data_IF_422092626781
#
_entry.id   IF_422092626781
#
_cell.length_a   1.000
_cell.length_b   1.000
_cell.length_c   1.000
_cell.angle_alpha   90.00
_cell.angle_beta   90.00
_cell.angle_gamma   90.00
#
_symmetry.space_group_name_H-M   'P 1'
#
loop_
_entity.id
_entity.type
_entity.pdbx_description
1 polymer ?
#
# COMPACT_ATOMS: atom_id res chain seq x y z
N UNK A 1 -12.12 -0.05 -7.02
CA UNK A 1 -11.40 -1.17 -6.34
C UNK A 1 -11.27 -0.43 -4.82
N UNK A 2 -11.59 -0.92 -3.99
CA UNK A 2 -11.48 -0.71 -2.46
C UNK A 2 -10.18 -1.18 -2.13
N UNK A 3 -9.66 -0.38 -1.71
CA UNK A 3 -8.09 -0.11 -1.25
C UNK A 3 -8.14 -0.04 0.25
N UNK A 4 -9.00 -0.31 1.07
CA UNK A 4 -9.02 0.52 2.57
C UNK A 4 -8.34 -0.43 3.29
N UNK A 5 -8.08 -2.06 3.00
CA UNK A 5 -7.25 -2.98 3.83
C UNK A 5 -6.50 -2.71 3.45
N UNK A 6 -5.62 -2.60 2.36
CA UNK A 6 -4.12 -2.21 2.15
C UNK A 6 -3.35 -1.64 2.75
N UNK A 7 -4.58 -0.04 2.49
CA UNK A 7 -3.97 0.82 3.16
C UNK A 7 -4.20 1.16 4.95
N UNK A 8 -4.53 0.46 5.37
CA UNK A 8 -4.83 0.11 6.52
C UNK A 8 -3.41 -0.87 7.20
N UNK A 9 -3.47 -2.22 6.31
CA UNK A 9 -2.43 -2.85 6.25
C UNK A 9 -0.73 -2.24 6.63
N UNK A 10 -0.60 -1.11 5.34
CA UNK A 10 0.56 -0.51 5.17
C UNK A 10 0.81 0.20 6.31
N UNK A 11 -0.06 0.96 6.42
CA UNK A 11 0.02 1.54 7.45
C UNK A 11 0.30 1.09 9.10
N UNK A 12 0.04 -0.25 9.04
CA UNK A 12 0.44 -0.44 10.66
C UNK A 12 1.63 -1.46 10.55
N UNK A 13 2.17 -1.64 8.94
CA UNK A 13 3.52 -2.19 8.95
C UNK A 13 4.86 -1.53 8.64
N UNK A 14 4.49 0.03 7.96
CA UNK A 14 5.55 0.46 7.95
C UNK A 14 5.56 2.01 8.84
N UNK A 15 4.05 2.17 9.76
CA UNK A 15 4.24 3.14 10.58
C UNK A 15 4.22 4.36 9.87
N UNK A 16 3.80 5.50 10.39
CA UNK A 16 3.83 7.17 10.05
C UNK A 16 4.50 7.62 10.92
N UNK A 17 5.38 8.56 10.37
CA UNK A 17 6.42 9.38 10.43
C UNK A 17 6.53 10.59 9.33
N UNK A 18 5.89 11.76 9.98
CA UNK A 18 6.16 13.00 9.21
C UNK A 18 7.63 13.98 9.03
N UNK A 19 8.35 13.14 9.84
CA UNK A 19 9.84 13.74 9.76
C UNK A 19 10.77 12.84 9.44
N UNK A 20 11.84 12.96 8.39
CA UNK A 20 12.69 12.45 7.67
C UNK A 20 13.13 11.45 8.65
N UNK A 21 13.96 10.23 8.82
CA UNK A 21 13.99 9.29 9.80
C UNK A 21 15.03 8.19 9.00
N UNK A 22 15.92 7.27 9.94
CA UNK A 22 16.29 6.09 9.42
C UNK A 22 16.24 4.89 10.07
N UNK A 23 15.37 4.13 8.77
CA UNK A 23 15.30 2.95 9.20
C UNK A 23 16.20 1.40 8.09
N UNK A 24 17.41 0.96 9.12
CA UNK A 24 18.12 0.13 8.32
C UNK A 24 19.40 0.57 8.16
N UNK A 25 19.66 2.19 8.19
CA UNK A 25 20.60 2.73 7.77
C UNK A 25 19.94 3.54 6.04
N UNK A 26 18.70 3.59 5.75
CA UNK A 26 18.17 3.91 4.49
C UNK A 26 17.32 5.40 4.97
N UNK A 27 17.55 6.57 4.46
CA UNK A 27 16.12 7.55 4.67
C UNK A 27 14.77 7.55 4.19
N UNK A 28 13.72 7.60 5.19
CA UNK A 28 12.67 7.32 5.18
C UNK A 28 11.43 8.35 5.43
N UNK A 29 10.61 8.39 4.93
CA UNK A 29 9.68 10.03 5.50
C UNK A 29 8.39 9.18 5.02
N UNK A 30 7.32 9.58 6.10
CA UNK A 30 5.53 8.96 5.47
C UNK A 30 5.33 7.94 6.13
N UNK A 31 4.74 7.20 5.34
CA UNK A 31 4.40 5.78 5.50
C UNK A 31 5.58 5.13 4.47
N UNK A 32 6.61 5.31 4.68
CA UNK A 32 7.62 3.82 4.36
C UNK A 32 8.27 4.42 3.14
N UNK A 33 8.21 5.61 2.53
CA UNK A 33 8.79 6.18 1.30
C UNK A 33 9.65 6.41 1.66
N UNK A 34 10.65 5.84 0.63
CA UNK A 34 12.34 5.72 0.56
C UNK A 34 12.93 6.96 -0.27
N UNK A 35 14.02 7.77 0.34
CA UNK A 35 14.31 9.13 0.09
C UNK A 35 15.56 8.66 -0.81
N UNK A 36 16.33 7.58 -0.77
CA UNK A 36 17.67 7.39 -1.59
C UNK A 36 17.53 6.73 -2.57
N UNK A 37 16.34 6.99 -3.30
CA UNK A 37 15.90 6.47 -4.52
C UNK A 37 15.62 8.05 -5.62
N UNK A 38 15.37 7.19 -6.50
CA UNK A 38 15.15 8.63 -7.67
C UNK A 38 13.47 8.85 -7.30
N UNK A 39 13.18 9.60 -7.44
CA UNK A 39 11.76 10.17 -7.13
C UNK A 39 11.37 10.91 -8.67
N UNK A 40 10.16 10.43 -8.52
CA UNK A 40 9.35 11.22 -9.48
C UNK A 40 9.21 12.90 -9.58
N UNK A 41 8.62 13.02 -10.92
CA UNK A 41 7.89 14.82 -10.86
C UNK A 41 6.99 14.79 -9.83
N UNK A 42 6.20 13.88 -9.69
CA UNK A 42 5.14 14.72 -8.54
C UNK A 42 5.63 14.29 -7.10
N UNK A 43 6.41 13.17 -6.77
CA UNK A 43 6.80 13.28 -5.51
C UNK A 43 7.48 14.30 -5.24
N UNK A 44 8.42 14.73 -6.21
CA UNK A 44 9.26 15.74 -5.68
C UNK A 44 8.55 17.66 -5.46
N UNK A 45 7.11 17.53 -6.10
CA UNK A 45 6.75 18.41 -5.52
C UNK A 45 5.96 18.28 -4.12
N UNK A 46 5.46 17.00 -3.78
CA UNK A 46 5.17 16.82 -2.38
C UNK A 46 6.59 16.73 -2.04
N UNK A 47 7.62 16.32 -1.42
CA UNK A 47 8.99 15.97 -0.65
C UNK A 47 9.65 17.79 -0.81
N UNK A 48 9.64 18.64 -1.99
CA UNK A 48 10.42 19.75 -2.36
C UNK A 48 11.77 19.27 -2.56
N UNK A 49 12.82 20.61 -2.60
CA UNK A 49 13.93 20.07 -2.74
C UNK A 49 14.58 19.98 -1.17
N UNK A 50 15.56 18.75 -1.31
CA UNK A 50 16.27 18.39 -0.48
C UNK A 50 17.39 17.57 -0.94
N UNK A 51 18.21 17.19 -0.60
CA UNK A 51 20.01 16.50 -1.02
C UNK A 51 19.97 15.86 0.36
N UNK A 52 20.97 14.69 -0.04
CA UNK A 52 21.02 13.82 1.36
C UNK A 52 22.28 14.51 2.18
N UNK A 53 22.82 15.20 2.58
CA UNK A 53 23.55 15.84 3.40
C UNK A 53 21.96 17.13 4.26
N UNK A 54 20.72 17.21 3.62
CA UNK A 54 19.88 18.12 4.14
C UNK A 54 18.66 17.47 4.22
N UNK A 55 18.50 16.67 3.80
CA UNK A 55 17.40 15.21 4.35
C UNK A 55 16.65 14.94 5.69
N UNK A 56 17.49 15.56 6.49
CA UNK A 56 17.42 15.25 7.91
C UNK A 56 16.41 16.07 8.33
N UNK A 57 16.48 17.33 7.77
CA UNK A 57 15.59 18.30 8.06
C UNK A 57 13.85 18.53 7.42
N UNK A 58 14.00 17.55 6.20
CA UNK A 58 12.80 17.31 5.61
C UNK A 58 11.70 16.63 6.44
N UNK A 59 10.62 17.59 6.68
CA UNK A 59 9.56 16.92 7.34
C UNK A 59 8.05 17.20 6.43
N UNK A 60 7.17 16.68 6.57
CA UNK A 60 5.61 16.62 5.92
C UNK A 60 4.83 17.00 7.00
N UNK A 61 3.41 17.63 6.31
CA UNK A 61 2.27 17.31 6.74
C UNK A 61 1.42 16.62 6.64
N UNK A 62 0.59 16.28 7.38
CA UNK A 62 -0.03 15.06 7.11
C UNK A 62 -0.69 15.14 6.00
N UNK A 63 -0.98 15.82 5.10
CA UNK A 63 -1.82 15.62 3.96
C UNK A 63 -0.61 15.81 2.72
N UNK A 64 0.64 15.98 3.04
CA UNK A 64 1.74 15.46 2.14
C UNK A 64 2.16 14.16 1.93
N UNK A 65 2.12 13.70 3.53
CA UNK A 65 2.37 11.88 3.64
C UNK A 65 1.10 11.04 3.07
N UNK A 66 -0.02 11.84 3.50
CA UNK A 66 -1.14 10.69 2.47
C UNK A 66 -1.49 10.97 1.12
N UNK A 67 -0.65 12.19 0.50
CA UNK A 67 -0.41 12.21 -0.71
C UNK A 67 0.86 11.60 -1.23
N UNK A 68 1.50 11.97 -0.62
CA UNK A 68 2.78 10.70 -1.19
C UNK A 68 2.34 9.02 -0.77
N UNK A 69 1.67 8.52 0.13
CA UNK A 69 1.36 7.75 0.24
C UNK A 69 0.66 6.72 -1.08
N UNK A 70 -0.21 7.53 -1.48
CA UNK A 70 -1.82 7.43 -2.44
C UNK A 70 -0.38 6.98 -3.74
N UNK A 71 0.73 8.21 -4.03
CA UNK A 71 0.96 7.79 -5.07
C UNK A 71 2.43 6.07 -4.71
N UNK A 72 2.98 5.98 -3.78
CA UNK A 72 3.59 4.65 -3.33
C UNK A 72 2.02 3.30 -3.54
N UNK A 73 1.63 3.72 -3.18
CA UNK A 73 0.05 2.39 -3.49
C UNK A 73 -0.04 2.36 -4.59
N UNK A 74 -0.19 3.41 -5.98
CA UNK A 74 0.15 3.63 -6.97
C UNK A 74 0.53 2.34 -7.80
N UNK A 75 1.84 3.22 -7.46
CA UNK A 75 3.22 2.12 -7.85
C UNK A 75 3.26 0.70 -7.67
N UNK A 76 2.79 0.35 -6.48
CA UNK A 76 2.77 -0.97 -6.09
C UNK A 76 1.35 -1.80 -6.77
N UNK A 77 0.77 -1.22 -7.04
CA UNK A 77 -0.46 -1.59 -7.91
C UNK A 77 -0.30 -1.59 -9.67
N UNK A 78 1.04 -1.02 -10.04
CA UNK A 78 1.34 -1.07 -11.13
C UNK A 78 2.42 -1.86 -11.62
N UNK A 79 3.31 -1.90 -10.11
CA UNK A 79 4.67 -2.95 -10.13
C UNK A 79 3.86 -4.08 -10.30
N UNK A 80 2.48 -4.51 -9.41
CA UNK A 80 2.67 -6.13 -9.78
C UNK A 80 2.03 -6.58 -10.99
N UNK A 81 1.43 -5.40 -11.96
CA UNK A 81 0.81 -5.94 -13.05
C UNK A 81 1.31 -6.80 -14.13
N UNK A 82 2.66 -7.28 -14.26
CA UNK A 82 3.66 -7.81 -14.94
C UNK A 82 3.25 -9.20 -14.09
N UNK A 83 2.98 -9.62 -13.13
CA UNK A 83 2.89 -10.65 -12.70
C UNK A 83 1.48 -11.44 -12.51
N UNK A 84 0.23 -10.35 -11.99
CA UNK A 84 -0.88 -10.91 -11.99
C UNK A 84 -1.70 -9.44 -12.53
N UNK A 85 -3.01 -9.70 -13.14
CA UNK A 85 -3.68 -9.35 -14.35
C UNK A 85 -4.64 -8.86 -12.77
N UNK A 86 -5.12 -7.73 -13.03
CA UNK A 86 -6.23 -6.99 -12.57
C UNK A 86 -7.54 -8.03 -11.90
N UNK A 87 -7.83 -8.75 -12.60
CA UNK A 87 -8.88 -9.64 -12.20
C UNK A 87 -8.19 -10.62 -11.52
N UNK A 88 -7.18 -11.65 -11.98
CA UNK A 88 -6.40 -12.29 -11.34
C UNK A 88 -6.27 -12.27 -10.21
N UNK A 89 -6.08 -10.48 -9.83
CA UNK A 89 -6.10 -9.90 -8.27
C UNK A 89 -7.38 -9.92 -7.46
N UNK A 90 -8.12 -9.75 -8.08
CA UNK A 90 -9.54 -9.43 -7.61
C UNK A 90 -10.04 -10.80 -7.02
N UNK A 91 -10.22 -11.70 -7.30
CA UNK A 91 -10.45 -12.91 -7.57
C UNK A 91 -9.70 -13.98 -6.39
N UNK A 92 -8.50 -13.55 -6.09
CA UNK A 92 -7.96 -13.93 -4.73
C UNK A 92 -8.74 -13.63 -3.46
N UNK A 93 -9.62 -12.30 -3.15
CA UNK A 93 -10.04 -12.10 -2.89
C UNK A 93 -8.98 -10.80 -1.53
N UNK A 94 -9.87 -9.96 -0.85
CA UNK A 94 -9.42 -8.50 -0.53
C UNK A 94 -8.01 -8.94 0.59
N UNK A 95 -8.16 -9.50 1.13
CA UNK A 95 -6.88 -10.14 2.24
C UNK A 95 -5.56 -10.90 1.92
N UNK A 96 -5.91 -11.50 0.42
CA UNK A 96 -4.41 -12.09 -0.15
C UNK A 96 -4.47 -11.32 -1.30
N UNK A 97 -5.31 -10.15 -1.76
CA UNK A 97 -4.79 -9.33 -2.72
C UNK A 97 -3.96 -7.96 -1.73
N UNK A 98 -4.04 -7.96 -0.72
CA UNK A 98 -3.91 -6.81 0.07
C UNK A 98 -2.37 -7.39 0.27
N UNK A 99 -1.82 -9.05 0.90
CA UNK A 99 -0.43 -9.23 0.92
C UNK A 99 -0.16 -9.21 0.38
N UNK A 100 -0.07 -9.57 -1.37
CA UNK A 100 0.14 -9.37 -2.63
C UNK A 100 0.94 -8.15 -2.70
N UNK A 101 -0.13 -6.98 -2.39
CA UNK A 101 0.56 -5.37 -3.05
C UNK A 101 1.37 -5.18 -1.93
N UNK A 102 1.27 -5.59 -0.32
CA UNK A 102 2.44 -5.24 0.61
C UNK A 102 3.16 -5.83 0.23
N UNK A 103 3.48 -7.07 -0.10
CA UNK A 103 4.71 -7.47 -0.47
C UNK A 103 5.83 -6.72 -1.89
N UNK A 104 4.82 -6.13 -2.82
CA UNK A 104 4.86 -5.78 -3.51
C UNK A 104 5.67 -4.48 -3.26
N UNK A 105 5.08 -3.40 -2.31
CA UNK A 105 5.33 -2.18 -1.65
C UNK A 105 7.03 -2.43 -0.73
N UNK A 106 6.87 -3.57 -0.30
CA UNK A 106 8.41 -3.69 0.73
C UNK A 106 9.56 -4.05 -0.43
N UNK A 107 8.97 -5.08 -1.20
CA UNK A 107 10.41 -5.51 -2.00
C UNK A 107 10.28 -4.96 -3.24
N UNK A 108 9.32 -3.54 -3.95
CA UNK A 108 9.10 -3.28 -5.25
C UNK A 108 8.83 -4.48 -6.06
N UNK A 109 8.69 -4.42 -7.53
CA UNK A 109 8.04 -5.28 -8.63
C UNK A 109 8.89 -6.23 -9.09
N UNK A 110 10.17 -5.49 -8.99
CA UNK A 110 11.71 -6.52 -9.34
C UNK A 110 11.96 -7.77 -8.42
N UNK A 111 11.72 -7.14 -7.26
CA UNK A 111 11.69 -8.07 -6.26
C UNK A 111 10.87 -9.43 -5.87
N UNK A 112 9.46 -8.88 -5.86
CA UNK A 112 8.66 -9.51 -6.29
C UNK A 112 8.91 -10.37 -7.07
N UNK A 113 9.48 -10.40 -8.36
CA UNK A 113 9.26 -11.26 -9.20
C UNK A 113 10.18 -12.31 -8.90
N UNK A 114 11.34 -11.99 -8.17
CA UNK A 114 11.51 -13.19 -7.73
C UNK A 114 11.16 -14.42 -6.74
N UNK A 115 9.67 -13.89 -6.26
CA UNK A 115 9.61 -14.92 -5.70
C UNK A 115 8.56 -16.06 -6.25
N UNK A 116 9.50 -16.80 -7.50
CA UNK A 116 8.64 -17.57 -8.48
C UNK A 116 7.90 -18.91 -7.90
N UNK A 117 8.13 -19.80 -6.47
CA UNK A 117 7.54 -20.46 -6.38
C UNK A 117 6.49 -19.92 -5.58
N UNK A 118 6.35 -18.85 -4.83
CA UNK A 118 4.81 -18.52 -4.49
C UNK A 118 3.99 -17.70 -5.07
N UNK A 119 4.35 -16.94 -6.18
CA UNK A 119 3.90 -17.14 -7.45
C UNK A 119 3.03 -18.22 -7.98
N UNK A 120 4.13 -19.30 -8.39
CA UNK A 120 3.24 -20.01 -9.34
C UNK A 120 2.33 -20.97 -8.28
N UNK A 121 2.52 -21.13 -7.11
CA UNK A 121 1.77 -21.44 -5.77
C UNK A 121 0.33 -20.08 -5.91
N UNK A 122 0.40 -19.33 -5.36
CA UNK A 122 -0.82 -18.23 -5.90
C UNK A 122 -1.58 -18.59 -6.93
N UNK A 123 -1.42 -18.49 -8.27
CA UNK A 123 -1.91 -18.85 -9.54
C UNK A 123 -2.22 -20.47 -9.65
N UNK A 124 -1.77 -21.30 -8.75
CA UNK A 124 -2.55 -22.32 -8.78
C UNK A 124 -3.43 -22.54 -7.66
N UNK A 125 -3.57 -22.12 -6.99
CA UNK A 125 -4.74 -21.31 -5.86
C UNK A 125 -4.42 -22.46 -4.71
N UNK A 126 -2.87 -22.49 -4.24
CA UNK A 126 -2.36 -23.50 -3.23
C UNK A 126 -1.62 -22.55 -2.06
N UNK A 127 -2.76 -21.78 -1.53
CA UNK A 127 -2.42 -20.93 -0.81
C UNK A 127 -1.88 -21.45 0.52
N UNK A 128 -1.53 -22.93 0.61
CA UNK A 128 -1.11 -23.43 1.88
C UNK A 128 0.50 -23.47 1.47
N UNK A 129 1.32 -23.45 -0.14
CA UNK A 129 2.00 -23.65 -0.33
C UNK A 129 2.75 -22.43 -0.82
N UNK A 130 1.63 -21.75 -0.86
CA UNK A 130 2.14 -20.05 -1.38
C UNK A 130 2.78 -19.40 0.38
N UNK A 131 2.31 -19.53 1.57
CA UNK A 131 2.44 -19.08 2.72
C UNK A 131 3.65 -19.13 2.97
N UNK A 132 4.28 -20.91 2.82
CA UNK A 132 5.39 -21.30 3.24
C UNK A 132 6.46 -20.79 2.34
N UNK A 133 6.37 -20.64 1.18
CA UNK A 133 7.38 -19.79 0.27
C UNK A 133 7.69 -18.58 0.53
N UNK A 134 6.79 -17.82 1.14
CA UNK A 134 6.82 -16.19 1.34
C UNK A 134 7.87 -16.56 2.42
N UNK A 135 8.04 -17.48 3.70
CA UNK A 135 8.80 -17.36 4.50
C UNK A 135 10.17 -17.75 4.17
N UNK A 136 10.51 -18.49 2.68
CA UNK A 136 11.62 -18.92 2.38
C UNK A 136 12.07 -17.90 1.77
N UNK A 137 12.46 -16.54 2.21
CA UNK A 137 13.22 -15.55 1.81
C UNK A 137 13.89 -15.11 2.66
N UNK A 138 14.59 -14.08 2.05
CA UNK A 138 16.03 -13.26 3.05
C UNK A 138 15.18 -12.17 3.66
N UNK A 139 14.06 -11.47 2.85
CA UNK A 139 12.89 -10.48 3.29
C UNK A 139 12.15 -11.32 4.52
N UNK A 140 11.67 -12.50 4.91
CA UNK A 140 11.38 -13.20 5.91
C UNK A 140 12.30 -12.98 7.23
N UNK A 141 13.48 -13.60 6.78
CA UNK A 141 14.53 -13.89 7.83
C UNK A 141 14.72 -12.26 8.50
N UNK A 142 14.37 -11.26 7.67
CA UNK A 142 14.86 -9.45 8.32
C UNK A 142 13.62 -9.09 9.15
N UNK A 143 12.46 -9.61 8.81
CA UNK A 143 11.51 -8.91 9.19
C UNK A 143 10.38 -10.30 9.86
N UNK A 144 11.13 -11.15 10.45
CA UNK A 144 10.01 -12.29 10.29
C UNK A 144 8.36 -12.47 10.79
N UNK A 145 8.58 -11.46 11.87
CA UNK A 145 6.64 -11.05 12.57
C UNK A 145 5.91 -11.20 11.48
N UNK A 146 6.31 -9.46 10.66
CA UNK A 146 5.26 -9.06 9.09
C UNK A 146 5.28 -10.12 8.30
N UNK A 147 6.19 -11.06 7.87
CA UNK A 147 6.19 -12.06 7.16
C UNK A 147 5.03 -13.29 7.54
N UNK A 148 5.33 -13.83 8.69
CA UNK A 148 4.50 -14.50 9.43
C UNK A 148 3.05 -14.06 9.57
N UNK A 149 2.95 -12.59 9.79
CA UNK A 149 1.15 -12.30 9.58
C UNK A 149 0.86 -12.32 8.48
N UNK A 150 1.62 -12.04 7.66
CA UNK A 150 1.22 -11.42 6.09
C UNK A 150 1.43 -13.01 4.90
N UNK A 151 2.16 -14.17 6.04
CA UNK A 151 1.71 -15.96 5.29
C UNK A 151 0.94 -15.91 5.88
N UNK A 152 -0.15 -15.92 7.36
CA UNK A 152 -1.04 -16.53 7.59
C UNK A 152 -1.93 -16.35 6.86
N UNK A 153 -2.30 -14.76 6.66
CA UNK A 153 -3.43 -14.13 6.12
C UNK A 153 -3.42 -14.43 4.45
N UNK A 154 -2.16 -14.87 3.81
CA UNK A 154 -1.99 -15.46 2.56
C UNK A 154 -3.18 -17.32 2.92
N UNK A 155 -2.86 -18.06 3.60
CA UNK A 155 -3.07 -19.42 4.05
C UNK A 155 -4.67 -19.17 4.44
N UNK A 156 -5.21 -18.27 5.12
CA UNK A 156 -6.52 -18.10 5.66
C UNK A 156 -7.20 -17.68 5.09
N UNK A 157 -7.14 -16.29 4.37
CA UNK A 157 -7.78 -15.48 3.60
C UNK A 157 -8.37 -14.13 4.45
N UNK A 158 -7.83 -14.30 5.60
CA UNK A 158 -8.23 -13.05 7.10
C UNK A 158 -6.90 -13.03 7.43
N UNK A 159 -6.60 -11.74 7.70
CA UNK A 159 -5.87 -11.13 9.16
C UNK A 159 -6.08 -11.64 10.38
N UNK A 160 -5.58 -12.30 11.09
CA UNK A 160 -5.76 -12.26 12.98
C UNK A 160 -6.21 -10.87 13.44
N UNK A 161 -5.77 -9.86 13.11
CA UNK A 161 -6.15 -8.72 13.86
C UNK A 161 -7.57 -7.88 13.33
N UNK A 162 -8.06 -8.38 11.88
CA UNK A 162 -9.12 -7.69 11.46
C UNK A 162 -10.46 -8.93 11.74
N UNK A 163 -9.74 -9.95 12.78
CA UNK A 163 -10.77 -11.20 12.82
C UNK A 163 -11.05 -12.12 11.42
N UNK A 164 -11.89 -13.35 11.31
CA UNK A 164 -12.20 -14.01 10.38
C UNK A 164 -12.49 -13.77 9.91
N UNK A 165 -13.89 -14.04 8.50
CA UNK A 165 -14.01 -13.73 7.75
C UNK A 165 -15.63 -13.68 8.30
N UNK A 166 -16.52 -14.26 9.40
CA UNK A 166 -17.49 -14.62 9.90
C UNK A 166 -17.44 -13.24 10.90
N UNK A 167 -16.26 -12.86 11.49
CA UNK A 167 -16.49 -11.53 12.15
C UNK A 167 -15.44 -10.45 11.74
N UNK A 168 -15.45 -10.86 10.33
CA UNK A 168 -14.28 -9.12 9.86
C UNK A 168 -15.68 -7.86 9.63
N UNK A 169 -15.45 -6.74 10.15
CA UNK A 169 -16.21 -5.88 9.61
C UNK A 169 -16.62 -5.86 8.25
N UNK A 170 -17.79 -6.27 8.11
CA UNK A 170 -18.41 -5.75 6.69
C UNK A 170 -18.34 -4.60 6.23
N UNK A 171 -17.75 -3.72 5.08
CA UNK A 171 -17.04 -3.10 5.11
C UNK A 171 -18.42 -1.96 5.18
N UNK A 172 -17.87 -0.93 6.39
CA UNK A 172 -19.20 -0.25 7.01
C UNK A 172 -19.14 1.03 6.13
N UNK A 173 -20.70 1.50 5.42
CA UNK A 173 -20.73 2.26 4.69
C UNK A 173 -19.97 3.64 5.62
N UNK A 174 -18.90 4.08 4.90
CA UNK A 174 -18.72 4.72 4.91
C UNK A 174 -19.49 6.15 4.96
N UNK A 175 -19.84 6.93 6.09
CA UNK A 175 -21.37 7.80 5.78
C UNK A 175 -20.50 8.74 5.28
N UNK A 176 -20.44 9.02 3.89
CA UNK A 176 -20.37 10.80 2.97
C UNK A 176 -20.73 11.11 4.03
N UNK A 177 -19.59 11.54 4.84
CA UNK A 177 -20.00 13.10 5.55
C UNK A 177 -20.11 14.20 4.54
N UNK A 178 -21.53 14.75 4.29
CA UNK A 178 -21.73 16.05 3.43
C UNK A 178 -21.14 15.68 2.72
N UNK A 179 -22.18 16.02 1.51
CA UNK A 179 -22.53 16.36 0.09
C UNK A 179 -22.30 17.65 -0.10
N UNK A 180 -22.12 18.76 0.01
CA UNK A 180 -22.41 19.93 -0.03
C UNK A 180 -23.91 19.93 -1.36
N UNK A 181 -24.44 20.69 -0.04
CA UNK A 181 -26.40 21.11 -0.69
C UNK A 181 -26.67 21.09 -2.16
N UNK A 182 -27.16 20.54 -3.14
CA UNK A 182 -27.39 20.35 -4.31
C UNK A 182 -27.93 22.17 -4.98
N UNK A 183 -27.89 22.57 -3.94
CA UNK A 183 -28.37 24.36 -4.40
C UNK A 183 -26.93 24.83 -5.05
N UNK A 184 -25.84 24.48 -4.12
CA UNK A 184 -24.91 24.97 -4.71
C UNK A 184 -24.31 24.79 -6.43
N UNK A 185 -24.11 23.66 -6.47
CA UNK A 185 -23.96 23.11 -7.98
C UNK A 185 -24.49 24.32 -8.74
N UNK A 186 -26.31 23.94 -8.37
CA UNK A 186 -27.56 24.56 -9.62
C UNK A 186 -26.61 25.75 -9.75
N UNK A 187 -26.34 26.96 -8.39
CA UNK A 187 -25.80 28.08 -8.34
C UNK A 187 -24.51 28.31 -8.87
N UNK A 188 -23.58 27.69 -9.01
CA UNK A 188 -22.48 27.66 -9.92
C UNK A 188 -22.42 27.21 -11.41
N UNK A 189 -23.29 26.37 -11.94
CA UNK A 189 -23.60 26.25 -13.35
C UNK A 189 -24.13 27.51 -13.60
N UNK A 190 -25.08 28.18 -12.82
CA UNK A 190 -25.20 29.67 -13.51
C UNK A 190 -24.26 30.72 -13.85
N UNK A 191 -23.52 30.27 -13.62
CA UNK A 191 -22.49 31.71 -13.59
C UNK A 191 -21.74 31.42 -14.33
N UNK A 192 -21.67 30.31 -15.14
CA UNK A 192 -20.39 29.94 -16.26
C UNK A 192 -21.47 30.30 -17.48
N UNK A 193 -22.84 30.55 -17.92
CA UNK A 193 -23.50 30.50 -18.49
C UNK A 193 -23.70 32.18 -19.13
N UNK A 194 -23.08 33.29 -18.49
CA UNK A 194 -22.83 34.71 -18.78
C UNK A 194 -21.66 34.78 -18.30
N UNK A 195 -20.44 34.96 -19.48
CA UNK A 195 -19.85 35.38 -19.79
C UNK A 195 -19.89 35.26 -21.85
#
# INVERSE_FOLDING_TARGET
MDNTLLRQLLKDEEGYNPQAHRVEGIWHIGIGHNLEIEQTDEEARILGDYTLDTVHTLSLTDAQCDALFDIDVGDALEDVQPTFMPDELEALGETRRAVILSMVFQVGGAGFRKFKKFIAAVKARDFSTAAEEMMNSLAARQTPQRWERASFAMRNGYFREYGTPATAPQPTETTLGHVPDEKLLAELTRRIKKK
#
